data_IF_069320908105
#
_entry.id   IF_069320908105
#
_cell.length_a   1.000
_cell.length_b   1.000
_cell.length_c   1.000
_cell.angle_alpha   90.00
_cell.angle_beta   90.00
_cell.angle_gamma   90.00
#
_symmetry.space_group_name_H-M   'P 1'
#
loop_
_entity.id
_entity.type
_entity.pdbx_description
1 polymer ?
#
# COMPACT_ATOMS: atom_id res chain seq x y z
N UNK A 1 9.03 33.14 6.31
CA UNK A 1 10.17 31.82 6.96
C UNK A 1 10.53 30.27 5.76
N UNK A 2 11.73 30.46 6.07
CA UNK A 2 12.80 30.06 4.72
C UNK A 2 12.93 28.52 5.25
N UNK A 3 12.03 27.37 4.83
CA UNK A 3 12.82 26.27 5.30
C UNK A 3 13.96 25.77 4.96
N UNK A 4 15.29 25.27 5.88
CA UNK A 4 16.56 25.10 5.23
C UNK A 4 16.48 23.97 4.77
N UNK A 5 17.51 23.59 3.60
CA UNK A 5 17.73 22.62 2.83
C UNK A 5 17.70 21.09 3.88
N UNK A 6 18.54 21.22 4.83
CA UNK A 6 18.31 20.34 5.94
C UNK A 6 17.50 19.99 6.43
N UNK A 7 16.72 20.79 6.94
CA UNK A 7 15.05 20.51 7.48
C UNK A 7 14.52 19.77 6.54
N UNK A 8 14.17 20.12 5.24
CA UNK A 8 13.29 19.41 4.06
C UNK A 8 14.01 18.29 3.78
N UNK A 9 15.59 17.94 3.85
CA UNK A 9 15.96 16.44 3.76
C UNK A 9 15.68 15.58 4.70
N UNK A 10 15.28 16.47 5.98
CA UNK A 10 14.91 15.38 7.12
C UNK A 10 13.22 14.99 7.07
N UNK A 11 12.63 16.26 6.27
CA UNK A 11 11.36 15.98 6.33
C UNK A 11 10.87 14.34 4.94
N UNK A 12 11.59 14.87 3.63
CA UNK A 12 11.58 14.04 2.98
C UNK A 12 11.34 12.68 3.20
N UNK A 13 12.87 12.49 4.27
CA UNK A 13 13.57 11.11 4.87
C UNK A 13 12.42 10.45 5.84
N UNK A 14 11.42 11.72 5.92
CA UNK A 14 10.16 11.03 7.07
C UNK A 14 9.46 10.63 6.43
N UNK A 15 9.12 11.18 5.52
CA UNK A 15 7.93 11.02 4.19
C UNK A 15 7.89 9.95 3.74
N UNK A 16 9.21 9.20 3.22
CA UNK A 16 9.34 8.17 2.32
C UNK A 16 9.19 6.97 3.40
N UNK A 17 10.03 6.98 4.65
CA UNK A 17 9.71 6.03 5.73
C UNK A 17 8.10 5.80 5.99
N UNK A 18 7.29 6.59 5.94
CA UNK A 18 6.07 6.78 6.49
C UNK A 18 5.21 6.23 5.22
N UNK A 19 5.63 6.40 3.79
CA UNK A 19 4.98 5.87 3.01
C UNK A 19 5.23 4.21 2.89
N UNK A 20 6.59 3.75 2.95
CA UNK A 20 6.85 2.69 2.96
C UNK A 20 6.46 1.84 4.05
N UNK A 21 5.96 2.41 5.25
CA UNK A 21 5.12 1.63 6.35
C UNK A 21 3.87 1.37 5.54
N UNK A 22 3.57 2.57 5.41
CA UNK A 22 1.55 1.99 4.70
C UNK A 22 1.91 1.29 3.87
N UNK A 23 3.01 0.77 2.89
CA UNK A 23 3.11 0.37 1.31
C UNK A 23 3.19 -1.39 2.21
N UNK A 24 4.17 -1.30 3.39
CA UNK A 24 3.78 -2.87 4.24
C UNK A 24 2.50 -2.88 5.14
N UNK A 25 2.04 -1.93 5.01
CA UNK A 25 0.43 -2.31 5.91
C UNK A 25 -0.41 -2.68 4.83
N UNK A 26 -0.68 -2.20 3.88
CA UNK A 26 -1.32 -2.23 2.75
C UNK A 26 -1.14 -3.92 2.07
N UNK A 27 -0.02 -3.97 1.88
CA UNK A 27 0.17 -5.41 1.38
C UNK A 27 0.31 -6.61 2.73
N UNK A 28 0.11 -6.55 3.82
CA UNK A 28 0.09 -7.46 4.36
C UNK A 28 -1.46 -7.35 4.78
N UNK A 29 -2.50 -6.19 4.42
CA UNK A 29 -3.82 -6.56 4.57
C UNK A 29 -4.48 -7.19 3.16
N UNK A 30 -3.84 -6.90 2.40
CA UNK A 30 -4.07 -8.12 0.58
C UNK A 30 -3.40 -9.48 0.79
N UNK A 31 -2.36 -9.50 1.81
CA UNK A 31 -2.22 -11.06 1.68
C UNK A 31 -3.35 -12.07 3.04
N UNK A 32 -3.69 -11.21 3.88
CA UNK A 32 -4.92 -11.15 4.80
C UNK A 32 -6.10 -11.88 4.16
N UNK A 33 -6.51 -10.58 3.09
CA UNK A 33 -7.43 -10.64 2.60
C UNK A 33 -7.42 -11.88 1.17
N UNK A 34 -6.46 -12.31 0.38
CA UNK A 34 -6.01 -13.33 -0.71
C UNK A 34 -6.21 -14.81 0.41
N UNK A 35 -5.94 -14.86 1.79
CA UNK A 35 -5.76 -16.02 2.37
C UNK A 35 -6.99 -16.12 3.00
N UNK A 36 -7.95 -14.93 3.21
CA UNK A 36 -9.19 -15.15 3.65
C UNK A 36 -9.98 -15.91 2.36
N UNK A 37 -10.19 -15.74 0.99
CA UNK A 37 -10.30 -16.02 0.32
C UNK A 37 -10.06 -17.20 -0.51
N UNK A 38 -9.02 -17.58 -0.49
CA UNK A 38 -8.19 -19.50 -0.15
C UNK A 38 -9.11 -20.12 0.54
N UNK A 39 -9.44 -19.69 2.11
CA UNK A 39 -10.21 -20.52 2.93
C UNK A 39 -11.52 -20.60 2.29
N UNK A 40 -12.23 -19.61 1.46
CA UNK A 40 -13.67 -19.57 1.76
C UNK A 40 -13.52 -20.56 -0.07
N UNK A 41 -12.48 -20.88 -0.77
CA UNK A 41 -12.04 -21.69 -2.03
C UNK A 41 -12.19 -23.14 -1.18
N UNK A 42 -11.56 -23.22 -0.45
CA UNK A 42 -11.61 -24.99 -0.09
C UNK A 42 -12.63 -24.91 1.16
N UNK A 43 -13.85 -24.44 2.03
CA UNK A 43 -15.03 -24.47 1.99
C UNK A 43 -15.70 -25.12 1.35
N UNK A 44 -15.66 -24.05 0.04
CA UNK A 44 -16.46 -24.36 -1.06
C UNK A 44 -16.11 -25.74 -1.87
N UNK A 45 -15.38 -25.84 -1.93
CA UNK A 45 -14.84 -27.66 -2.72
C UNK A 45 -15.25 -28.53 -1.93
N UNK A 46 -14.56 -28.54 -0.36
CA UNK A 46 -14.96 -29.52 0.78
C UNK A 46 -16.90 -29.49 0.58
N UNK A 47 -17.56 -28.25 0.25
CA UNK A 47 -18.86 -28.49 0.43
C UNK A 47 -19.48 -29.10 -0.61
N UNK A 48 -19.02 -28.85 -2.29
CA UNK A 48 -19.22 -29.34 -3.52
C UNK A 48 -18.83 -31.14 -3.26
N UNK A 49 -17.27 -31.42 -2.66
CA UNK A 49 -17.31 -32.73 -2.49
C UNK A 49 -18.19 -33.61 -1.38
N UNK A 50 -18.82 -33.05 -0.26
CA UNK A 50 -19.63 -33.80 0.48
C UNK A 50 -21.03 -33.61 -0.43
N UNK A 51 -21.57 -32.82 -1.35
CA UNK A 51 -22.74 -33.09 -1.61
C UNK A 51 -22.63 -34.10 -3.15
N UNK A 52 -21.83 -34.19 -3.23
CA UNK A 52 -21.42 -35.29 -4.18
C UNK A 52 -21.61 -36.97 -3.42
N UNK A 53 -20.60 -36.87 -2.35
CA UNK A 53 -21.18 -37.66 -1.73
C UNK A 53 -21.98 -38.52 -0.99
N UNK A 54 -23.11 -37.09 -0.97
CA UNK A 54 -24.49 -37.46 -0.33
C UNK A 54 -24.93 -38.35 -1.55
N UNK A 55 -25.03 -37.62 -2.82
CA UNK A 55 -25.56 -38.04 -3.37
C UNK A 55 -25.29 -39.25 -4.12
N UNK A 56 -24.02 -39.83 -4.03
CA UNK A 56 -23.73 -41.23 -4.29
C UNK A 56 -24.28 -42.46 -3.05
N UNK A 57 -24.17 -42.34 -1.86
CA UNK A 57 -24.57 -42.29 -0.61
C UNK A 57 -26.44 -42.41 -0.92
N UNK A 58 -26.93 -41.63 -1.52
CA UNK A 58 -28.47 -41.60 -1.36
C UNK A 58 -28.57 -42.44 -2.86
N UNK A 59 -27.82 -42.49 -3.70
CA UNK A 59 -28.20 -44.02 -4.53
C UNK A 59 -27.90 -45.31 -4.10
N UNK A 60 -27.57 -45.50 -3.06
CA UNK A 60 -26.98 -47.10 -2.19
C UNK A 60 -28.10 -46.86 -1.25
N UNK A 61 -29.03 -45.90 -0.77
CA UNK A 61 -29.83 -46.53 -0.73
C UNK A 61 -29.79 -46.47 1.36
N UNK A 62 -29.08 -45.05 1.61
CA UNK A 62 -28.82 -44.52 2.77
C UNK A 62 -29.84 -44.73 4.13
N UNK A 63 -29.76 -45.23 5.28
CA UNK A 63 -30.94 -44.74 6.53
C UNK A 63 -31.56 -43.17 6.47
N UNK A 64 -32.46 -42.94 6.74
CA UNK A 64 -32.96 -41.90 7.17
C UNK A 64 -32.26 -40.88 7.91
N UNK A 65 -31.77 -41.17 9.18
CA UNK A 65 -30.91 -40.95 10.23
C UNK A 65 -29.42 -40.43 9.36
N UNK A 66 -28.69 -41.27 8.31
CA UNK A 66 -28.16 -40.82 7.75
C UNK A 66 -28.15 -39.72 6.95
N UNK A 67 -28.94 -39.85 6.40
CA UNK A 67 -29.22 -38.87 5.66
C UNK A 67 -29.95 -37.10 6.26
N UNK A 68 -30.14 -37.30 7.69
CA UNK A 68 -30.19 -36.46 8.52
C UNK A 68 -29.05 -35.53 8.87
N UNK A 69 -28.02 -36.77 9.27
CA UNK A 69 -26.64 -36.15 10.05
C UNK A 69 -26.01 -35.19 8.32
N UNK A 70 -26.00 -35.97 7.43
CA UNK A 70 -25.51 -35.36 6.16
C UNK A 70 -26.57 -33.61 5.91
N UNK A 71 -27.50 -33.78 6.03
CA UNK A 71 -28.42 -32.41 5.91
C UNK A 71 -27.47 -31.31 7.35
N UNK A 72 -27.76 -31.41 8.35
CA UNK A 72 -26.36 -31.08 9.12
C UNK A 72 -25.89 -30.46 8.91
N UNK A 73 -25.03 -31.35 8.39
CA UNK A 73 -23.53 -31.10 8.06
C UNK A 73 -23.30 -30.26 6.85
N UNK A 74 -23.93 -30.29 5.66
CA UNK A 74 -23.95 -29.32 4.86
C UNK A 74 -24.59 -28.05 5.11
N UNK A 75 -25.64 -28.13 6.12
CA UNK A 75 -25.97 -26.88 6.73
C UNK A 75 -24.87 -25.92 7.06
N UNK A 76 -24.52 -26.70 8.07
CA UNK A 76 -23.11 -26.06 8.81
C UNK A 76 -22.48 -25.81 8.53
N UNK A 77 -21.48 -26.55 7.21
CA UNK A 77 -20.34 -25.84 5.98
C UNK A 77 -21.17 -24.33 5.58
N UNK A 78 -22.74 -24.86 5.08
CA UNK A 78 -22.62 -23.43 3.90
C UNK A 78 -23.04 -22.29 4.93
N UNK A 79 -23.48 -22.20 6.60
CA UNK A 79 -23.42 -21.58 7.26
C UNK A 79 -21.76 -20.65 7.62
N UNK A 80 -20.72 -21.88 7.65
CA UNK A 80 -19.60 -21.35 7.67
C UNK A 80 -19.13 -20.79 6.67
N UNK A 81 -19.11 -20.94 5.12
CA UNK A 81 -19.15 -19.87 4.13
C UNK A 81 -19.72 -19.07 4.37
N UNK A 82 -20.68 -18.70 4.71
CA UNK A 82 -21.37 -17.50 5.04
C UNK A 82 -20.48 -16.44 5.84
N UNK A 83 -20.30 -16.83 6.77
CA UNK A 83 -19.88 -16.24 7.98
C UNK A 83 -18.15 -16.07 6.92
N UNK A 84 -17.19 -16.51 6.31
CA UNK A 84 -16.21 -16.78 6.16
C UNK A 84 -16.15 -15.50 4.57
N UNK A 85 -17.31 -15.14 4.20
CA UNK A 85 -17.92 -14.24 3.26
C UNK A 85 -17.55 -12.95 4.45
N UNK A 86 -18.80 -12.79 4.75
CA UNK A 86 -18.86 -11.89 5.82
C UNK A 86 -17.35 -11.32 6.28
N UNK A 87 -16.66 -12.23 6.55
CA UNK A 87 -14.79 -11.84 7.01
C UNK A 87 -14.30 -11.47 5.68
N UNK A 88 -14.86 -11.77 4.44
CA UNK A 88 -13.75 -10.96 3.42
C UNK A 88 -14.22 -9.77 3.14
N UNK A 89 -15.29 -9.74 3.33
CA UNK A 89 -16.56 -8.05 2.93
C UNK A 89 -15.62 -7.26 3.95
N UNK A 90 -15.41 -7.33 5.14
CA UNK A 90 -14.78 -6.81 6.30
C UNK A 90 -13.37 -6.58 5.80
N UNK A 91 -12.46 -7.40 5.26
CA UNK A 91 -10.96 -7.58 5.16
C UNK A 91 -10.95 -6.65 3.82
N UNK A 92 -11.97 -6.76 3.28
CA UNK A 92 -11.86 -5.77 1.59
C UNK A 92 -12.22 -4.37 2.11
N UNK A 93 -12.74 -4.00 3.07
CA UNK A 93 -13.28 -2.59 3.49
C UNK A 93 -11.75 -2.23 4.13
N UNK A 94 -11.17 -2.89 4.99
CA UNK A 94 -9.84 -2.30 5.83
C UNK A 94 -8.61 -2.57 5.01
N UNK A 95 -8.51 -3.39 3.54
CA UNK A 95 -7.73 -3.71 2.51
C UNK A 95 -7.86 -1.92 1.37
N UNK A 96 -8.64 -1.60 1.17
CA UNK A 96 -9.57 -0.40 0.52
C UNK A 96 -9.10 0.97 1.53
N UNK A 97 -9.34 0.56 2.89
CA UNK A 97 -9.01 2.18 3.87
C UNK A 97 -7.05 2.37 3.62
N UNK A 98 -6.31 1.10 3.67
CA UNK A 98 -5.26 0.72 3.78
C UNK A 98 -4.50 1.80 2.47
N UNK A 99 -5.04 1.07 1.89
CA UNK A 99 -4.96 1.46 -0.20
C UNK A 99 -4.84 3.41 0.09
N UNK A 100 -6.35 4.01 -0.11
CA UNK A 100 -6.32 5.20 0.34
C UNK A 100 -5.50 5.84 1.20
N UNK A 101 -5.27 5.40 2.55
CA UNK A 101 -4.21 5.88 3.05
C UNK A 101 -2.90 6.13 2.48
N UNK A 102 -2.73 4.86 1.86
CA UNK A 102 -1.17 4.85 1.35
C UNK A 102 -1.26 5.70 0.12
N UNK A 103 -2.20 6.08 -0.91
CA UNK A 103 -1.97 6.65 -1.63
C UNK A 103 -1.85 8.32 -1.07
N UNK A 104 -2.33 8.58 -0.50
CA UNK A 104 -2.68 9.94 0.69
C UNK A 104 -1.36 9.83 0.90
N UNK A 105 -0.36 9.19 1.22
CA UNK A 105 1.10 9.33 2.05
C UNK A 105 1.56 9.46 0.82
N UNK A 106 1.60 8.73 -0.42
CA UNK A 106 2.41 8.81 -1.89
C UNK A 106 2.63 9.94 -2.18
N UNK A 107 1.15 10.58 -2.57
CA UNK A 107 0.94 12.03 -2.99
C UNK A 107 1.86 13.20 -1.97
N UNK A 108 1.64 13.12 -0.49
CA UNK A 108 2.47 14.03 0.55
C UNK A 108 3.93 13.82 0.31
N UNK A 109 4.43 12.52 0.44
CA UNK A 109 5.83 12.28 -0.08
C UNK A 109 6.69 12.79 -1.76
N UNK A 110 5.46 12.74 -2.91
CA UNK A 110 5.97 13.46 -3.61
C UNK A 110 6.13 14.98 -3.68
N UNK A 111 4.83 15.31 -3.11
CA UNK A 111 4.81 16.93 -2.92
C UNK A 111 6.34 17.43 -2.24
N UNK A 112 6.59 17.29 -0.90
CA UNK A 112 7.69 17.19 -0.66
C UNK A 112 9.51 16.92 -0.68
N UNK A 113 9.11 16.21 -2.06
CA UNK A 113 10.56 15.66 -2.89
C UNK A 113 10.19 16.21 -4.20
N UNK A 114 9.74 17.21 -4.88
CA UNK A 114 9.21 18.20 -5.29
C UNK A 114 9.66 19.85 -4.77
N UNK A 115 9.18 20.15 -3.71
CA UNK A 115 9.79 20.95 -2.46
C UNK A 115 11.21 20.64 -2.48
N UNK A 116 12.08 19.54 -2.06
CA UNK A 116 13.08 19.68 -2.01
C UNK A 116 13.77 20.18 -3.19
N UNK A 117 13.53 19.35 -4.21
CA UNK A 117 14.26 20.07 -5.76
C UNK A 117 14.34 20.97 -5.87
N UNK A 118 12.98 21.71 -6.09
CA UNK A 118 12.89 23.49 -6.24
C UNK A 118 13.94 24.03 -5.61
N UNK A 119 13.69 23.44 -4.16
CA UNK A 119 14.97 24.54 -2.96
C UNK A 119 16.25 24.05 -3.73
N UNK A 120 16.86 22.92 -3.96
CA UNK A 120 18.47 22.37 -4.37
C UNK A 120 18.36 23.70 -5.42
N UNK A 121 17.29 23.71 -6.49
CA UNK A 121 17.59 24.53 -7.51
C UNK A 121 17.73 25.60 -7.40
N UNK A 122 17.00 26.36 -6.58
CA UNK A 122 16.84 27.67 -5.76
C UNK A 122 18.46 27.88 -5.30
N UNK A 123 18.74 27.10 -4.62
CA UNK A 123 20.69 27.27 -3.41
C UNK A 123 21.70 27.26 -4.51
N UNK A 124 21.28 26.14 -5.65
CA UNK A 124 22.71 26.10 -7.09
C UNK A 124 22.10 27.58 -7.61
N UNK A 125 21.35 28.01 -8.13
CA UNK A 125 21.10 29.49 -8.88
C UNK A 125 21.89 30.48 -8.01
N UNK A 126 21.49 30.37 -6.85
CA UNK A 126 22.00 31.62 -5.89
C UNK A 126 23.51 31.90 -5.75
N UNK A 127 23.79 30.12 -5.87
CA UNK A 127 25.38 29.93 -5.62
C UNK A 127 25.94 30.05 -7.12
N UNK A 128 25.47 29.99 -8.01
CA UNK A 128 26.06 30.13 -9.37
C UNK A 128 26.47 32.01 -9.90
N UNK A 129 24.72 32.47 -9.58
CA UNK A 129 25.28 33.67 -9.68
C UNK A 129 26.20 34.83 -8.60
N UNK A 130 26.68 34.01 -7.65
CA UNK A 130 27.76 34.32 -6.84
C UNK A 130 29.22 34.49 -7.46
N UNK A 131 28.92 33.30 -7.89
CA UNK A 131 29.93 33.05 -8.60
C UNK A 131 30.23 34.10 -9.39
N UNK A 132 29.42 34.23 -10.33
CA UNK A 132 29.04 35.32 -11.83
C UNK A 132 29.79 36.32 -11.02
N UNK A 133 28.97 36.77 -9.99
CA UNK A 133 29.40 38.13 -9.38
C UNK A 133 30.81 38.46 -9.37
N UNK A 134 31.25 37.24 -8.52
CA UNK A 134 32.97 37.44 -7.91
C UNK A 134 34.17 36.93 -8.86
N UNK A 135 33.39 36.61 -10.52
CA UNK A 135 34.68 37.06 -11.82
C UNK A 135 34.31 37.88 -12.38
N UNK A 136 33.01 38.90 -12.38
CA UNK A 136 33.33 39.96 -12.91
C UNK A 136 33.71 41.44 -12.11
N UNK A 137 33.83 40.91 -10.69
CA UNK A 137 34.84 41.58 -9.72
C UNK A 137 36.12 41.10 -10.01
N UNK A 138 36.72 40.14 -9.87
CA UNK A 138 38.03 40.26 -10.41
C UNK A 138 38.58 40.52 -11.72
N UNK A 139 37.31 40.47 -12.87
CA UNK A 139 37.82 41.09 -13.94
C UNK A 139 37.52 42.34 -14.07
N UNK A 140 36.79 42.80 -13.67
CA UNK A 140 36.74 44.52 -13.51
C UNK A 140 38.15 44.96 -12.50
N UNK A 141 38.73 44.30 -11.38
CA UNK A 141 40.10 44.66 -10.88
C UNK A 141 41.09 44.94 -11.97
N UNK A 142 41.09 43.69 -12.43
CA UNK A 142 42.11 43.43 -13.77
C UNK A 142 42.20 44.04 -14.29
N UNK A 143 40.92 45.07 -15.26
CA UNK A 143 41.03 46.17 -16.12
C UNK A 143 41.70 47.55 -15.25
N UNK A 144 41.28 47.52 -14.40
CA UNK A 144 41.75 48.66 -13.45
C UNK A 144 42.77 48.87 -13.20
N UNK A 145 43.53 48.20 -13.08
CA UNK A 145 45.22 47.47 -12.51
C UNK A 145 46.10 47.57 -14.12
N UNK A 146 45.43 47.21 -14.80
CA UNK A 146 46.26 47.12 -16.62
C UNK A 146 46.12 48.85 -17.49
N UNK A 147 44.85 49.38 -16.73
CA UNK A 147 45.14 50.50 -17.08
C UNK A 147 45.55 52.26 -16.79
N UNK A 148 46.80 51.22 -15.63
CA UNK A 148 47.43 52.24 -15.07
C UNK A 148 49.33 52.06 -15.99
#
# INVERSE_FOLDING_TARGET
MTISLTSLQKITTLKNRITQQATWEYAESKRILDAEYDKLYTLAEQHDAAKAELHQATEERISTQHLHSWILYLNAQQRQMLHQAEVIAQQKVDCEDKHDRLKGRFLDEQMWSKLQEKRREEVRAHLDKQAQEALDEAAAALRSRTGR
#
